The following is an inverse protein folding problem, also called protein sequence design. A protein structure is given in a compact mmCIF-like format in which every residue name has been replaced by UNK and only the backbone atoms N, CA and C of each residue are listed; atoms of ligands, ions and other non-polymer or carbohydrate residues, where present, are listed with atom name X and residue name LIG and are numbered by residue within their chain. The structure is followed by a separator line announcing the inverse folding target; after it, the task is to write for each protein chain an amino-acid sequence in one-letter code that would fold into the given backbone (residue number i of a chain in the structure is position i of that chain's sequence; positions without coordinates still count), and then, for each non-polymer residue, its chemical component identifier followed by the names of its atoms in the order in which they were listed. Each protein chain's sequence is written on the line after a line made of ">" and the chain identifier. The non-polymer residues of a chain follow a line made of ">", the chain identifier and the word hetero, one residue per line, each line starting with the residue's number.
data_IF_861806019064
#
_entry.id   IF_861806019064
#
_cell.length_a   1.000
_cell.length_b   1.000
_cell.length_c   1.000
_cell.angle_alpha   90.00
_cell.angle_beta   90.00
_cell.angle_gamma   90.00
#
_symmetry.space_group_name_H-M   'P 1'
#
loop_
_entity.id
_entity.type
_entity.pdbx_description
1 polymer ?
#
# COMPACT_ATOMS: atom_id res chain seq x y z
N UNK A 1 -23.18 7.19 2.78
CA UNK A 1 -21.73 7.58 2.92
C UNK A 1 -20.73 6.76 2.63
N UNK A 2 -20.16 6.77 1.76
CA UNK A 2 -19.33 5.94 1.37
C UNK A 2 -17.76 6.04 2.09
N UNK A 3 -17.41 6.67 3.32
CA UNK A 3 -16.41 6.53 3.80
C UNK A 3 -15.55 5.21 3.98
N UNK A 4 -16.80 4.37 4.13
CA UNK A 4 -15.95 3.05 4.35
C UNK A 4 -15.23 2.52 3.12
N UNK A 5 -15.53 3.27 1.71
CA UNK A 5 -15.06 2.85 0.96
C UNK A 5 -13.42 3.41 0.63
N UNK A 6 -13.46 4.48 1.32
CA UNK A 6 -12.60 5.24 1.50
C UNK A 6 -10.80 4.48 2.05
N UNK A 7 -9.90 4.69 1.33
CA UNK A 7 -8.68 4.29 1.89
C UNK A 7 -8.44 5.03 3.11
N UNK A 8 -8.80 6.30 3.49
CA UNK A 8 -8.85 7.10 4.86
C UNK A 8 -9.45 5.99 6.37
N UNK A 9 -10.02 5.45 6.12
CA UNK A 9 -10.91 4.68 7.26
C UNK A 9 -9.71 3.35 7.13
N UNK A 10 -8.93 2.91 6.24
CA UNK A 10 -8.07 2.03 6.94
C UNK A 10 -7.20 2.36 7.85
N UNK A 11 -6.64 0.70 8.38
CA UNK A 11 -5.08 1.11 9.71
C UNK A 11 -4.48 1.64 9.15
N UNK A 12 -2.93 2.06 9.66
CA UNK A 12 -1.87 1.92 8.83
C UNK A 12 -1.54 3.06 7.92
N UNK A 13 -2.92 4.06 7.54
CA UNK A 13 -2.57 4.85 6.28
C UNK A 13 -3.17 6.00 6.81
N UNK A 14 -2.06 7.09 7.21
CA UNK A 14 -2.37 8.22 7.84
C UNK A 14 -2.78 9.13 6.50
N UNK A 15 -2.48 10.55 6.78
CA UNK A 15 -2.90 11.58 5.70
C UNK A 15 -1.79 11.30 4.66
N UNK A 16 -0.60 11.47 5.27
CA UNK A 16 0.39 11.26 3.86
C UNK A 16 0.04 10.63 3.05
N UNK A 17 0.28 9.32 3.14
CA UNK A 17 -0.09 8.19 2.68
C UNK A 17 -1.17 8.32 1.98
N UNK A 18 -2.18 8.65 2.14
CA UNK A 18 -3.55 8.32 1.53
C UNK A 18 -3.50 9.31 0.53
N UNK A 19 -3.11 10.95 0.33
CA UNK A 19 -2.35 11.38 -0.44
C UNK A 19 -1.14 10.87 -1.53
N UNK A 20 -0.91 10.16 -1.30
CA UNK A 20 0.65 9.51 -1.90
C UNK A 20 -0.78 8.53 -2.90
N UNK A 21 -1.25 7.47 -1.73
CA UNK A 21 -2.33 6.63 -3.10
C UNK A 21 -3.26 7.55 -3.67
N UNK A 22 -3.69 8.69 -3.44
CA UNK A 22 -4.36 9.32 -4.50
C UNK A 22 -3.89 9.91 -5.45
N UNK A 23 -2.81 10.41 -5.27
CA UNK A 23 -1.73 11.05 -6.26
C UNK A 23 -1.71 9.56 -7.67
N UNK A 24 -1.69 8.09 -7.17
CA UNK A 24 -1.37 6.98 -7.94
C UNK A 24 -2.74 6.34 -8.84
N UNK A 25 -3.68 7.44 -8.50
CA UNK A 25 -5.13 6.67 -8.40
C UNK A 25 -5.85 5.86 -7.86
N UNK A 26 -5.07 5.82 -6.56
CA UNK A 26 -5.91 4.31 -5.66
C UNK A 26 -6.42 5.14 -4.65
N UNK A 27 -7.91 5.07 -4.88
CA UNK A 27 -8.84 6.10 -4.14
C UNK A 27 -9.71 5.33 -3.10
N UNK A 28 -10.25 4.05 -3.11
CA UNK A 28 -10.93 3.45 -2.49
C UNK A 28 -9.90 1.98 -2.10
N UNK A 29 -11.19 1.57 -1.06
CA UNK A 29 -10.86 -0.03 -0.64
C UNK A 29 -10.50 -0.63 -1.52
N UNK A 30 -11.27 -0.76 -2.01
CA UNK A 30 -12.17 -1.78 -3.26
C UNK A 30 -10.45 -1.70 -4.63
N UNK A 31 -9.83 -0.52 -4.97
CA UNK A 31 -9.47 -0.47 -5.60
C UNK A 31 -7.90 -1.01 -5.07
N UNK A 32 -7.85 -0.87 -3.63
CA UNK A 32 -6.44 -1.28 -2.36
C UNK A 32 -6.71 -2.99 -3.00
N UNK A 33 -7.62 -3.31 -2.45
CA UNK A 33 -7.29 -4.95 -2.24
C UNK A 33 -7.67 -5.45 -3.27
N UNK A 34 -7.81 -4.82 -4.60
CA UNK A 34 -7.85 -5.49 -6.16
C UNK A 34 -6.40 -5.69 -6.59
N UNK A 35 -6.14 -4.60 -6.23
CA UNK A 35 -4.34 -4.24 -6.79
C UNK A 35 -3.80 -5.28 -5.51
N UNK A 36 -3.88 -5.11 -4.82
CA UNK A 36 -2.91 -5.43 -3.48
C UNK A 36 -1.53 -4.52 -3.17
N UNK A 37 -1.11 -5.14 -1.91
CA UNK A 37 0.34 -3.73 -1.20
C UNK A 37 0.85 -3.75 -2.34
N UNK A 38 1.77 -4.91 -3.14
CA UNK A 38 2.80 -4.55 -3.64
C UNK A 38 2.13 -3.80 -5.25
N UNK A 39 1.65 -4.15 -5.80
CA UNK A 39 1.00 -3.21 -7.00
C UNK A 39 0.71 -1.66 -6.70
N UNK A 40 0.18 -1.49 -5.29
CA UNK A 40 -0.10 -0.36 -5.30
C UNK A 40 0.82 0.58 -5.12
N UNK A 41 1.82 -0.53 -3.97
CA UNK A 41 3.21 0.84 -4.24
C UNK A 41 4.05 1.03 -5.06
N UNK A 42 3.91 0.46 -5.92
CA UNK A 42 4.76 0.02 -7.37
C UNK A 42 4.00 1.34 -7.92
N UNK A 43 2.09 1.37 -8.22
CA UNK A 43 2.07 2.66 -8.88
C UNK A 43 2.24 3.91 -7.92
N UNK A 44 2.10 3.87 -6.86
CA UNK A 44 2.78 5.28 -5.76
C UNK A 44 4.24 5.52 -6.56
N UNK A 45 5.23 4.80 -6.60
CA UNK A 45 6.31 5.03 -6.69
C UNK A 45 6.44 5.30 -7.94
N UNK A 46 5.59 4.89 -9.32
CA UNK A 46 5.69 5.09 -10.12
C UNK A 46 5.04 6.96 -10.48
N UNK A 47 4.15 7.29 -9.87
CA UNK A 47 3.34 8.60 -9.94
C UNK A 47 4.57 9.88 -9.50
N UNK A 48 5.54 9.23 -9.37
CA UNK A 48 7.24 10.45 -9.51
C UNK A 48 6.74 10.90 -8.10
N UNK A 49 6.13 10.09 -6.90
CA UNK A 49 6.45 10.46 -5.10
C UNK A 49 7.69 9.38 -4.49
N UNK A 50 8.23 10.27 -3.86
CA UNK A 50 9.29 9.55 -3.39
C UNK A 50 8.87 8.76 -2.13
N UNK A 51 8.74 7.66 -2.26
CA UNK A 51 8.50 6.92 -1.13
C UNK A 51 9.35 5.92 -0.80
N UNK A 52 8.96 5.22 0.85
CA UNK A 52 10.42 4.49 1.18
C UNK A 52 9.25 3.12 1.29
N UNK A 53 9.92 2.08 1.86
CA UNK A 53 9.48 0.40 2.44
C UNK A 53 7.89 0.46 3.23
N UNK A 54 8.62 1.74 3.87
CA UNK A 54 7.49 2.06 5.08
C UNK A 54 5.87 1.92 4.30
N UNK A 55 5.90 2.46 3.36
CA UNK A 55 4.57 2.82 2.68
C UNK A 55 4.29 1.24 2.26
N UNK A 56 4.93 0.44 1.86
CA UNK A 56 4.70 -0.91 1.74
C UNK A 56 3.95 -1.64 3.11
N UNK A 57 5.08 -1.22 3.68
CA UNK A 57 4.30 -1.91 5.47
C UNK A 57 3.11 -1.83 5.82
N UNK A 58 2.71 -0.48 5.22
CA UNK A 58 1.65 0.50 5.61
C UNK A 58 0.32 -0.12 5.46
N UNK A 59 0.95 -0.44 3.27
CA UNK A 59 -0.01 -1.20 2.81
C UNK A 59 -0.69 -2.10 3.07
N UNK A 60 0.50 -3.25 3.18
CA UNK A 60 -0.22 -4.63 3.42
C UNK A 60 -0.58 -4.59 4.92
N UNK A 61 -0.41 -3.71 5.63
CA UNK A 61 -1.12 -3.79 7.08
C UNK A 61 -2.50 -3.21 7.12
N UNK A 62 -2.89 -2.38 5.77
CA UNK A 62 -4.12 -1.50 6.43
C UNK A 62 -4.78 -2.60 5.35
N UNK A 63 -4.54 -3.87 4.39
CA UNK A 63 -5.19 -4.60 4.13
C UNK A 63 -5.40 -6.02 5.02
N UNK A 64 -4.11 -6.60 5.63
CA UNK A 64 -4.37 -7.45 6.81
C UNK A 64 -4.73 -6.91 8.10
N UNK A 65 -5.19 -5.33 8.46
CA UNK A 65 -5.36 -5.27 9.79
C UNK A 65 -4.44 -5.59 10.84
N UNK A 66 -3.11 -5.66 10.08
CA UNK A 66 -1.88 -6.28 11.39
C UNK A 66 -1.21 -4.50 11.31
N UNK A 67 -0.75 -4.56 12.46
CA UNK A 67 -0.08 -2.86 12.61
C UNK A 67 1.32 -3.27 11.75
N UNK A 68 1.60 -2.00 11.15
CA UNK A 68 2.98 -1.98 10.49
C UNK A 68 3.96 -2.53 10.17
N UNK A 69 4.04 -2.51 11.99
CA UNK A 69 5.91 -2.45 12.54
C UNK A 69 6.00 -3.99 12.37
N UNK A 70 4.87 -4.86 12.54
CA UNK A 70 4.56 -6.23 12.64
C UNK A 70 4.89 -6.61 11.43
N UNK A 71 4.03 -6.04 10.61
CA UNK A 71 4.43 -6.38 8.93
C UNK A 71 5.80 -6.35 7.97
N UNK A 72 6.51 -5.12 8.74
CA UNK A 72 7.54 -4.76 8.35
C UNK A 72 8.84 -5.92 8.92
N UNK A 73 8.11 -6.76 10.33
CA UNK A 73 9.42 -7.65 11.19
C UNK A 73 8.65 -8.98 10.40
N UNK A 74 7.72 -9.29 10.11
CA UNK A 74 7.15 -10.74 10.06
C UNK A 74 7.13 -11.23 8.72
N UNK A 75 6.60 -10.34 7.78
CA UNK A 75 5.99 -10.34 6.52
C UNK A 75 7.16 -9.67 5.37
N UNK A 76 8.30 -8.72 6.04
CA UNK A 76 9.48 -8.22 5.03
C UNK A 76 9.98 -9.10 3.90
N UNK A 77 10.27 -10.11 4.22
CA UNK A 77 10.57 -11.15 3.10
C UNK A 77 10.12 -11.56 2.13
N UNK A 78 8.63 -11.56 2.58
CA UNK A 78 7.41 -12.36 1.37
C UNK A 78 7.42 -10.77 0.38
N UNK A 79 7.26 -9.94 0.96
CA UNK A 79 6.98 -8.43 0.53
C UNK A 79 7.69 -8.04 -0.56
N UNK A 80 9.13 -8.06 -0.04
CA UNK A 80 10.11 -7.84 -0.79
C UNK A 80 9.99 -8.73 -2.27
N UNK A 81 10.38 -9.87 -1.81
CA UNK A 81 10.37 -11.07 -3.14
C UNK A 81 9.29 -10.63 -4.01
N UNK A 82 7.83 -10.61 -3.33
CA UNK A 82 6.61 -10.37 -3.98
C UNK A 82 7.12 -9.15 -5.20
N UNK A 83 7.64 -8.06 -4.50
CA UNK A 83 8.19 -6.48 -4.99
C UNK A 83 8.80 -7.16 -6.38
N UNK A 84 9.88 -7.48 -6.16
CA UNK A 84 11.09 -8.24 -6.73
C UNK A 84 10.33 -8.56 -7.98
N UNK A 85 9.73 -9.47 -7.84
CA UNK A 85 8.53 -10.44 -8.73
C UNK A 85 7.98 -9.39 -9.81
N UNK A 86 6.94 -8.25 -8.88
CA UNK A 86 6.47 -7.42 -9.32
C UNK A 86 7.06 -6.78 -10.59
N UNK A 87 8.45 -5.39 -9.96
CA UNK A 87 9.28 -5.08 -10.99
C UNK A 87 9.57 -5.75 -12.04
N UNK A 88 10.22 -7.12 -11.67
CA UNK A 88 10.73 -7.59 -13.19
C UNK A 88 9.90 -7.97 -14.33
N UNK A 89 8.18 -8.44 -13.65
CA UNK A 89 7.54 -8.69 -15.20
C UNK A 89 6.97 -7.09 -15.96
N UNK A 90 7.47 -6.01 -15.33
CA UNK A 90 7.14 -4.40 -15.68
C UNK A 90 8.18 -4.40 -16.94
#
# INVERSE_FOLDING_TARGET
>A
MPKQNSIAGLPNLGPKSQRVMAGAGVTSVAQLRKLGAVAAYVMAKRSGTNVSLNLLWALEGALTGVHWQEVARVHRTSLLLALEEHERRV
#
